data_IF_778894893326
#
_entry.id   IF_778894893326
#
_cell.length_a   1.000
_cell.length_b   1.000
_cell.length_c   1.000
_cell.angle_alpha   90.00
_cell.angle_beta   90.00
_cell.angle_gamma   90.00
#
_symmetry.space_group_name_H-M   'P 1'
#
loop_
_entity.id
_entity.type
_entity.pdbx_description
1 polymer ?
#
# COMPACT_ATOMS: atom_id res chain seq x y z
N UNK A 1 -1.78 -33.97 -39.16
CA UNK A 1 -1.12 -32.49 -38.40
C UNK A 1 -1.71 -31.42 -38.25
N UNK A 2 -2.94 -31.23 -38.21
CA UNK A 2 -3.83 -29.77 -37.98
C UNK A 2 -4.65 -30.18 -36.29
N UNK A 3 -4.55 -31.11 -35.82
CA UNK A 3 -5.01 -31.26 -34.44
C UNK A 3 -4.44 -30.64 -33.36
N UNK A 4 -3.17 -30.88 -33.78
CA UNK A 4 -1.85 -30.55 -32.78
C UNK A 4 -2.16 -28.57 -32.92
N UNK A 5 -1.53 -28.24 -34.07
CA UNK A 5 -2.01 -26.59 -33.94
C UNK A 5 -2.99 -26.27 -33.26
N UNK A 6 -4.26 -26.47 -33.35
CA UNK A 6 -5.72 -26.15 -32.34
C UNK A 6 -5.34 -26.08 -30.61
N UNK A 7 -4.37 -27.50 -30.81
CA UNK A 7 -4.55 -27.36 -29.07
C UNK A 7 -3.62 -26.63 -28.20
N UNK A 8 -2.23 -26.44 -28.92
CA UNK A 8 -1.41 -25.20 -28.60
C UNK A 8 -1.76 -23.66 -28.54
N UNK A 9 -2.58 -23.42 -29.52
CA UNK A 9 -3.05 -21.82 -29.39
C UNK A 9 -4.12 -21.66 -28.25
N UNK A 10 -5.02 -22.72 -28.02
CA UNK A 10 -5.36 -23.43 -26.88
C UNK A 10 -5.15 -23.26 -25.80
N UNK A 11 -4.20 -23.24 -25.42
CA UNK A 11 -2.86 -23.65 -24.37
C UNK A 11 -2.35 -22.37 -24.33
N UNK A 12 -1.92 -21.47 -25.16
CA UNK A 12 -1.02 -20.39 -25.21
C UNK A 12 -2.80 -18.91 -24.59
N UNK A 13 -4.05 -19.07 -24.50
CA UNK A 13 -4.95 -18.35 -24.79
C UNK A 13 -5.32 -18.47 -22.94
N UNK A 14 -5.27 -19.69 -22.68
CA UNK A 14 -5.27 -19.99 -21.14
C UNK A 14 -4.46 -19.40 -20.25
N UNK A 15 -2.96 -19.54 -20.43
CA UNK A 15 -1.90 -19.02 -20.18
C UNK A 15 -1.86 -17.62 -19.83
N UNK A 16 -3.19 -16.58 -20.76
CA UNK A 16 -3.40 -15.36 -21.10
C UNK A 16 -3.80 -15.02 -19.96
N UNK A 17 -5.30 -15.62 -19.73
CA UNK A 17 -5.74 -15.67 -18.45
C UNK A 17 -5.47 -15.79 -16.86
N UNK A 18 -4.51 -16.13 -16.86
CA UNK A 18 -3.64 -16.32 -15.76
C UNK A 18 -3.06 -14.69 -15.43
N UNK A 19 -4.29 -14.27 -14.83
CA UNK A 19 -3.95 -12.80 -14.19
C UNK A 19 -3.22 -13.02 -12.66
N UNK A 20 -2.18 -13.38 -12.92
CA UNK A 20 -1.49 -13.25 -11.32
C UNK A 20 -1.83 -11.95 -10.23
N UNK A 21 -3.24 -12.31 -9.64
CA UNK A 21 -3.02 -10.97 -8.55
C UNK A 21 -2.49 -10.80 -7.44
N UNK A 22 -1.73 -10.23 -7.48
CA UNK A 22 -0.51 -10.27 -6.07
C UNK A 22 -1.19 -9.51 -5.03
N UNK A 23 -1.84 -10.78 -4.16
CA UNK A 23 -2.33 -10.37 -2.80
C UNK A 23 -1.48 -9.80 -1.53
N UNK A 24 -2.33 -9.20 -1.27
CA UNK A 24 -1.09 -8.87 0.18
C UNK A 24 -1.72 -9.36 1.32
N UNK A 25 -0.93 -9.95 2.24
CA UNK A 25 -1.06 -10.59 3.29
C UNK A 25 -0.90 -9.37 4.74
N UNK A 26 -1.35 -9.57 5.68
CA UNK A 26 -1.29 -8.77 6.77
C UNK A 26 -0.77 -9.39 8.06
N UNK A 27 0.97 -9.38 7.80
CA UNK A 27 1.19 -10.22 9.43
C UNK A 27 1.37 -9.75 10.61
N UNK A 28 0.61 -9.55 10.96
CA UNK A 28 0.03 -9.11 12.76
C UNK A 28 1.01 -10.32 13.29
N UNK A 29 1.68 -10.35 14.17
CA UNK A 29 1.96 -10.94 15.47
C UNK A 29 2.83 -12.78 14.90
N UNK A 30 3.23 -12.50 13.99
CA UNK A 30 4.02 -13.57 13.14
C UNK A 30 2.99 -14.87 12.92
N UNK A 31 1.71 -14.32 12.76
CA UNK A 31 0.95 -15.80 12.22
C UNK A 31 0.23 -14.99 11.40
N UNK A 32 0.32 -15.05 9.60
CA UNK A 32 -0.46 -15.33 8.75
C UNK A 32 -1.43 -15.09 8.81
N UNK A 33 -2.40 -13.65 9.07
CA UNK A 33 -3.64 -13.45 8.89
C UNK A 33 -4.26 -14.09 7.77
N UNK A 34 -5.50 -14.67 7.71
CA UNK A 34 -6.19 -14.77 6.36
C UNK A 34 -7.05 -13.70 6.04
N UNK A 35 -6.81 -12.51 6.11
CA UNK A 35 -7.26 -11.22 5.16
C UNK A 35 -5.97 -11.01 4.53
N UNK A 36 -6.69 -11.61 2.90
CA UNK A 36 -5.98 -11.09 1.63
C UNK A 36 -6.64 -9.62 1.54
N UNK A 37 -5.82 -8.70 0.92
CA UNK A 37 -5.82 -7.10 0.53
C UNK A 37 -5.43 -7.35 -0.98
N UNK A 38 -6.24 -6.83 -1.53
CA UNK A 38 -6.47 -6.54 -3.10
C UNK A 38 -5.29 -5.04 -3.06
N UNK A 39 -4.58 -5.54 -4.57
CA UNK A 39 -4.04 -4.29 -5.55
C UNK A 39 -4.24 -2.97 -5.16
N UNK A 40 -3.39 -1.91 -4.60
CA UNK A 40 -4.14 -0.56 -3.89
C UNK A 40 -4.72 -0.10 -3.20
N UNK A 41 -5.20 -1.22 -2.33
CA UNK A 41 -5.34 -1.24 -1.36
C UNK A 41 -4.59 -0.39 -0.05
N UNK A 42 -5.58 1.08 0.04
CA UNK A 42 -5.18 1.79 1.74
C UNK A 42 -5.70 1.37 2.59
N UNK A 43 -4.90 1.41 4.09
CA UNK A 43 -5.46 1.38 5.17
C UNK A 43 -4.60 2.74 5.61
N UNK A 44 -5.00 2.91 6.57
CA UNK A 44 -4.25 3.85 7.67
C UNK A 44 -4.49 4.00 9.31
N UNK A 45 -3.40 3.66 10.02
CA UNK A 45 -3.68 3.35 11.42
C UNK A 45 -2.41 3.81 12.24
N UNK A 46 -2.74 4.41 12.95
CA UNK A 46 -1.63 5.73 13.66
C UNK A 46 -1.19 7.08 13.16
N UNK A 47 -2.02 7.30 11.80
CA UNK A 47 -1.25 8.89 10.54
C UNK A 47 -0.25 8.17 10.08
N UNK A 48 -0.29 6.52 9.98
CA UNK A 48 0.31 5.58 9.02
C UNK A 48 -0.42 5.69 8.06
N UNK A 49 0.36 5.81 6.62
CA UNK A 49 -1.03 5.12 5.53
C UNK A 49 -0.13 3.92 5.09
N UNK A 50 -0.77 2.78 4.70
CA UNK A 50 0.19 1.49 4.06
C UNK A 50 -1.15 1.28 3.14
N UNK A 51 -0.23 1.01 2.36
CA UNK A 51 -0.42 0.67 0.30
C UNK A 51 -0.03 -0.68 0.00
N UNK A 52 -1.10 -1.57 -0.35
CA UNK A 52 -0.64 -2.95 -1.53
C UNK A 52 -0.19 -2.46 -2.40
N UNK A 53 0.66 -2.74 -3.04
CA UNK A 53 1.40 -2.83 -3.99
C UNK A 53 0.95 -4.43 -5.52
N UNK A 54 1.24 -4.01 -6.21
CA UNK A 54 1.14 -4.83 -7.21
C UNK A 54 1.88 -6.30 -7.15
N UNK A 55 2.95 -6.25 -6.26
CA UNK A 55 4.05 -6.71 -6.06
C UNK A 55 3.35 -7.62 -4.81
N UNK A 56 2.93 -7.63 -4.26
CA UNK A 56 2.12 -8.42 -3.03
C UNK A 56 2.85 -7.51 -0.94
N UNK A 57 3.93 -6.45 -1.94
CA UNK A 57 4.28 -6.18 -0.48
C UNK A 57 3.63 -4.40 0.00
N UNK A 58 3.40 -4.01 1.02
CA UNK A 58 3.33 -3.44 1.64
C UNK A 58 4.36 -2.12 1.59
N UNK A 59 3.90 -1.11 0.79
CA UNK A 59 4.30 0.20 1.20
C UNK A 59 3.85 1.03 2.40
N UNK A 60 5.13 1.94 3.07
CA UNK A 60 4.28 2.69 4.48
C UNK A 60 4.87 3.79 3.87
N UNK A 61 3.57 5.07 4.86
CA UNK A 61 3.89 6.31 4.32
C UNK A 61 4.09 6.84 5.78
N UNK A 62 4.73 7.10 6.67
CA UNK A 62 4.73 8.00 7.47
C UNK A 62 5.03 8.91 7.67
N UNK A 63 4.92 10.18 8.79
CA UNK A 63 4.73 11.68 8.84
C UNK A 63 6.16 12.10 7.93
N UNK A 64 5.96 13.21 7.54
CA UNK A 64 7.01 13.88 6.88
C UNK A 64 8.09 15.16 7.75
N UNK A 65 8.96 14.84 7.75
CA UNK A 65 9.96 15.58 8.63
C UNK A 65 10.21 17.15 8.15
N UNK A 66 9.29 17.80 9.06
CA UNK A 66 8.97 19.45 8.65
C UNK A 66 10.21 20.09 8.80
N UNK A 67 10.64 21.29 8.38
CA UNK A 67 11.58 21.74 8.28
C UNK A 67 11.00 23.33 8.38
N UNK A 68 11.13 24.28 9.38
CA UNK A 68 10.83 25.95 9.00
C UNK A 68 12.40 26.48 8.43
N UNK A 69 11.54 27.54 7.21
CA UNK A 69 13.10 28.26 6.76
C UNK A 69 13.70 29.31 7.53
N UNK A 70 13.15 29.36 8.84
CA UNK A 70 13.95 30.03 9.89
C UNK A 70 13.79 30.03 11.15
N UNK A 71 12.99 29.94 12.01
CA UNK A 71 12.33 29.42 13.24
C UNK A 71 11.24 29.19 13.60
N UNK A 72 11.35 27.66 14.63
CA UNK A 72 10.16 26.88 14.82
C UNK A 72 9.71 28.02 16.22
N UNK A 73 8.63 28.44 16.13
CA UNK A 73 7.84 28.98 17.22
C UNK A 73 7.00 28.58 18.07
N UNK A 74 6.36 27.17 17.37
CA UNK A 74 5.60 25.89 17.97
C UNK A 74 5.49 24.62 17.50
N UNK A 75 4.84 23.89 18.45
CA UNK A 75 4.22 22.56 17.80
C UNK A 75 3.36 22.23 17.73
N UNK A 76 2.73 22.07 16.60
CA UNK A 76 1.08 21.37 16.41
C UNK A 76 1.27 19.81 16.42
N UNK A 77 0.81 19.38 17.80
CA UNK A 77 0.11 17.35 18.03
C UNK A 77 -0.25 16.84 17.13
N UNK A 78 -0.10 15.47 16.41
CA UNK A 78 -0.69 14.68 16.24
C UNK A 78 -1.68 14.92 16.34
N UNK A 79 -2.96 14.58 15.05
CA UNK A 79 -4.68 14.74 15.45
C UNK A 79 -5.25 13.06 14.70
N UNK A 80 -4.95 12.23 15.20
CA UNK A 80 -5.55 11.17 14.83
C UNK A 80 -7.18 11.04 14.44
N UNK A 81 -7.91 12.28 14.77
CA UNK A 81 -9.21 12.24 13.96
C UNK A 81 -9.20 12.89 12.52
N UNK A 82 -8.14 13.51 11.73
CA UNK A 82 -8.08 13.82 10.87
C UNK A 82 -7.59 12.70 9.95
N UNK A 83 -7.51 12.65 8.59
CA UNK A 83 -7.03 11.51 7.72
C UNK A 83 -5.56 11.94 7.30
N UNK A 84 -4.95 11.09 6.89
CA UNK A 84 -3.23 11.36 6.49
C UNK A 84 -2.99 12.67 5.26
N UNK A 85 -2.30 13.60 4.82
CA UNK A 85 -1.19 13.73 5.94
C UNK A 85 -1.73 14.84 6.99
N UNK A 86 -2.82 14.84 7.33
CA UNK A 86 -3.53 16.06 7.88
C UNK A 86 -3.50 15.68 9.50
N UNK A 87 -3.25 14.37 9.83
CA UNK A 87 -2.94 13.77 11.12
C UNK A 87 -1.99 14.26 11.72
N UNK A 88 -0.78 14.62 11.04
CA UNK A 88 0.51 14.60 11.25
C UNK A 88 0.66 15.87 11.73
N UNK A 89 1.77 15.77 13.08
CA UNK A 89 2.21 16.89 13.77
C UNK A 89 2.79 17.87 13.06
N UNK A 90 2.92 19.00 12.97
CA UNK A 90 3.49 20.18 11.74
C UNK A 90 4.12 21.10 13.12
N UNK A 91 5.53 21.85 13.04
CA UNK A 91 6.46 23.10 13.21
C UNK A 91 5.29 23.79 12.95
N UNK A 92 4.86 25.12 13.85
CA UNK A 92 4.28 26.02 13.75
C UNK A 92 5.86 27.07 13.20
N UNK A 93 5.87 27.90 12.31
CA UNK A 93 7.27 28.45 11.54
C UNK A 93 6.82 30.35 12.03
N UNK A 94 7.73 31.00 12.13
CA UNK A 94 7.72 32.23 11.66
C UNK A 94 8.23 33.00 10.56
#
# INVERSE_FOLDING_TARGET
MKIFAGFVVCLLIIFLWIESDASCFNTHDGKRSRKTFKTNYKLTDQCVEYTCNANGEWSIKGCYEWVCKRRVIGYETANFSKPFPYCCGYPICD
#
